data_IF_582413722082
#
_entry.id   IF_582413722082
#
_cell.length_a   1.000
_cell.length_b   1.000
_cell.length_c   1.000
_cell.angle_alpha   90.00
_cell.angle_beta   90.00
_cell.angle_gamma   90.00
#
_symmetry.space_group_name_H-M   'P 1'
#
loop_
_entity.id
_entity.type
_entity.pdbx_description
1 polymer ?
#
# COMPACT_ATOMS: atom_id res chain seq x y z
N UNK A 1 -38.20 40.82 38.08
CA UNK A 1 -37.40 40.89 39.08
C UNK A 1 -36.65 39.73 39.52
N UNK A 2 -35.70 39.03 38.91
CA UNK A 2 -35.24 37.64 39.81
C UNK A 2 -33.54 37.56 39.83
N UNK A 3 -32.64 37.65 41.07
CA UNK A 3 -31.36 37.80 41.30
C UNK A 3 -31.45 36.59 41.41
N UNK A 4 -29.87 36.10 40.85
CA UNK A 4 -29.29 34.92 41.23
C UNK A 4 -27.69 34.60 40.42
N UNK A 5 -26.84 35.41 41.17
CA UNK A 5 -25.33 35.61 41.05
C UNK A 5 -24.45 34.23 40.46
N UNK A 6 -23.62 33.69 40.06
CA UNK A 6 -22.88 32.26 39.80
C UNK A 6 -21.59 33.20 38.70
N UNK A 7 -20.46 33.69 39.42
CA UNK A 7 -19.36 33.37 38.81
C UNK A 7 -19.19 32.27 39.29
N UNK A 8 -18.17 31.68 37.72
CA UNK A 8 -17.80 30.80 38.11
C UNK A 8 -16.58 30.34 36.39
N UNK A 9 -15.31 30.57 36.87
CA UNK A 9 -14.48 30.02 36.16
C UNK A 9 -14.25 29.93 34.53
N UNK A 10 -13.18 31.03 34.39
CA UNK A 10 -12.35 31.19 32.86
C UNK A 10 -11.39 29.68 33.26
N UNK A 11 -11.36 28.39 32.51
CA UNK A 11 -10.27 27.55 32.67
C UNK A 11 -10.04 28.42 31.28
N UNK A 12 -8.67 28.50 31.76
CA UNK A 12 -7.53 28.51 31.22
C UNK A 12 -6.65 27.38 31.34
N UNK A 13 -7.24 26.55 30.35
CA UNK A 13 -6.73 25.01 29.96
C UNK A 13 -5.25 25.38 29.04
N UNK A 14 -4.47 26.10 29.32
CA UNK A 14 -2.97 25.73 29.15
C UNK A 14 -2.75 24.32 28.71
N UNK A 15 -2.84 23.85 27.64
CA UNK A 15 -2.36 22.50 27.48
C UNK A 15 -0.92 22.99 27.12
N UNK A 16 0.12 22.79 28.24
CA UNK A 16 1.27 22.81 28.20
C UNK A 16 1.29 21.28 28.06
N UNK A 17 1.53 20.67 26.72
CA UNK A 17 2.50 19.46 26.34
C UNK A 17 3.86 20.09 26.54
N UNK A 18 4.03 19.61 27.62
CA UNK A 18 6.13 20.00 27.98
C UNK A 18 6.85 18.94 26.64
N UNK A 19 6.87 19.32 25.74
CA UNK A 19 8.13 19.10 24.45
C UNK A 19 9.43 18.96 25.56
N UNK A 20 9.64 17.88 26.40
CA UNK A 20 10.57 17.46 26.88
C UNK A 20 11.27 16.24 26.19
N UNK A 21 11.87 16.48 25.74
CA UNK A 21 13.09 15.16 24.85
C UNK A 21 12.75 14.63 23.31
N UNK A 22 12.80 15.75 22.57
CA UNK A 22 13.58 15.23 21.41
C UNK A 22 15.16 15.84 21.77
N UNK A 23 16.34 15.22 22.13
CA UNK A 23 17.34 15.78 22.11
C UNK A 23 18.04 16.28 20.38
N UNK A 24 18.50 17.90 20.52
CA UNK A 24 18.44 18.58 19.12
C UNK A 24 19.82 18.10 19.55
N UNK A 25 20.73 17.36 18.95
CA UNK A 25 22.19 16.85 19.13
C UNK A 25 22.12 17.23 17.36
N UNK A 26 22.75 18.57 17.34
CA UNK A 26 23.56 18.88 16.72
C UNK A 26 23.26 18.23 15.24
N UNK A 27 23.20 18.64 14.04
CA UNK A 27 23.84 18.56 12.76
C UNK A 27 23.90 17.35 12.08
N UNK A 28 22.80 16.82 11.93
CA UNK A 28 22.72 15.41 10.77
C UNK A 28 21.44 15.96 9.96
N UNK A 29 21.67 16.05 8.53
CA UNK A 29 20.44 15.76 7.67
C UNK A 29 19.01 14.58 8.49
N UNK A 30 18.30 15.56 8.58
CA UNK A 30 17.09 14.47 8.98
C UNK A 30 16.46 13.68 7.74
N UNK A 31 17.74 12.55 7.50
CA UNK A 31 16.91 11.68 6.53
C UNK A 31 15.59 10.87 7.13
N UNK A 32 14.41 11.65 6.93
CA UNK A 32 13.41 10.73 7.95
C UNK A 32 13.61 9.12 7.23
N UNK A 33 13.53 8.53 7.62
CA UNK A 33 13.89 6.85 7.39
C UNK A 33 12.97 6.37 5.94
N UNK A 34 13.59 5.83 5.38
CA UNK A 34 11.89 5.40 4.13
C UNK A 34 11.34 4.75 5.14
N UNK A 35 9.74 3.89 4.60
CA UNK A 35 9.15 3.20 5.43
C UNK A 35 9.25 1.44 4.73
N UNK A 36 9.87 0.63 5.15
CA UNK A 36 10.25 0.01 4.60
C UNK A 36 8.86 -1.62 4.88
N UNK A 37 9.01 -2.51 4.05
CA UNK A 37 7.91 -3.59 4.45
C UNK A 37 8.85 -4.72 4.30
N UNK A 38 8.18 -6.03 4.52
CA UNK A 38 8.52 -7.55 4.14
C UNK A 38 7.45 -7.71 3.09
N UNK A 39 7.89 -8.51 1.60
CA UNK A 39 6.68 -8.77 0.19
C UNK A 39 6.22 -9.76 1.43
N UNK A 40 6.30 -10.75 2.44
CA UNK A 40 4.87 -11.36 2.89
C UNK A 40 4.07 -10.69 3.75
N UNK A 41 4.21 -9.74 3.81
CA UNK A 41 2.77 -8.84 4.42
C UNK A 41 1.89 -8.41 3.26
N UNK A 42 2.42 -8.44 2.08
CA UNK A 42 1.18 -8.38 0.72
C UNK A 42 0.32 -9.34 0.43
N UNK A 43 0.45 -10.76 1.36
CA UNK A 43 -0.39 -11.93 1.09
C UNK A 43 -1.84 -11.12 1.69
N UNK A 44 -2.38 -11.22 0.37
CA UNK A 44 -4.39 -10.80 0.65
C UNK A 44 -4.81 -10.08 -0.67
N UNK A 45 -6.18 -9.98 -0.66
CA UNK A 45 -7.08 -9.77 -2.13
C UNK A 45 -6.69 -7.63 -2.28
N UNK A 46 -6.38 -7.61 -3.24
CA UNK A 46 -5.77 -6.00 -3.39
C UNK A 46 -7.21 -5.33 -4.19
N UNK A 47 -7.55 -4.45 -4.33
CA UNK A 47 -8.32 -3.72 -5.29
C UNK A 47 -8.46 -2.03 -5.56
N UNK A 48 -8.64 -1.86 -6.63
CA UNK A 48 -8.95 -0.44 -7.34
C UNK A 48 -10.15 -0.13 -7.96
N UNK A 49 -11.51 0.24 -7.82
CA UNK A 49 -12.62 0.29 -8.48
C UNK A 49 -13.05 -1.15 -8.19
N UNK A 50 -13.16 -1.31 -9.94
CA UNK A 50 -13.39 -3.10 -10.13
C UNK A 50 -12.11 -4.35 -10.73
N UNK A 51 -11.07 -3.51 -10.48
CA UNK A 51 -9.53 -4.32 -10.21
C UNK A 51 -9.74 -4.60 -9.25
N UNK A 52 -8.77 -6.12 -9.31
CA UNK A 52 -8.86 -6.83 -8.12
C UNK A 52 -7.77 -7.83 -8.90
N UNK A 53 -6.88 -8.23 -7.95
CA UNK A 53 -5.73 -9.27 -7.71
C UNK A 53 -5.89 -10.05 -6.27
N UNK A 54 -5.36 -10.80 -5.99
CA UNK A 54 -4.99 -11.58 -4.81
C UNK A 54 -3.22 -12.25 -4.56
N UNK A 55 -3.08 -11.95 -3.74
CA UNK A 55 -1.33 -12.07 -3.75
C UNK A 55 -1.35 -13.43 -2.92
N UNK A 56 -0.73 -14.34 -2.91
CA UNK A 56 -0.83 -15.42 -1.62
C UNK A 56 0.62 -15.83 -0.91
N UNK A 57 0.38 -16.42 0.43
CA UNK A 57 1.57 -16.63 1.44
C UNK A 57 2.95 -17.19 0.35
N UNK A 58 2.26 -18.09 -0.96
CA UNK A 58 3.34 -18.85 -1.50
C UNK A 58 3.60 -17.77 -2.86
N UNK A 59 3.62 -16.64 -2.75
CA UNK A 59 4.15 -16.02 -4.03
C UNK A 59 3.29 -15.98 -5.52
N UNK A 60 2.25 -16.90 -5.10
CA UNK A 60 1.07 -16.71 -6.26
C UNK A 60 0.48 -15.38 -6.51
N UNK A 61 0.43 -14.68 -7.51
CA UNK A 61 -0.76 -13.74 -8.11
C UNK A 61 -1.82 -14.53 -8.99
N UNK A 62 -3.09 -14.43 -7.80
CA UNK A 62 -4.22 -14.63 -8.91
C UNK A 62 -5.49 -13.97 -9.04
N UNK A 63 -6.28 -14.31 -9.52
CA UNK A 63 -7.37 -13.42 -9.84
C UNK A 63 -6.78 -12.22 -10.57
N UNK A 64 -6.30 -11.98 -11.17
CA UNK A 64 -5.83 -10.83 -12.29
C UNK A 64 -7.21 -10.30 -13.02
N UNK A 65 -7.57 -9.39 -12.53
CA UNK A 65 -8.51 -8.95 -13.51
C UNK A 65 -8.07 -6.43 -13.55
N UNK A 66 -8.26 -6.21 -14.89
CA UNK A 66 -7.41 -5.22 -14.63
C UNK A 66 -8.15 -4.41 -15.87
N UNK A 67 -9.17 -3.34 -16.07
CA UNK A 67 -9.93 -3.05 -17.11
C UNK A 67 -10.36 -4.29 -18.33
N UNK A 68 -10.94 -4.62 -17.29
CA UNK A 68 -11.97 -5.96 -18.37
C UNK A 68 -10.96 -7.13 -18.68
N UNK A 69 -9.89 -7.16 -18.58
CA UNK A 69 -8.19 -7.87 -19.11
C UNK A 69 -8.40 -9.09 -17.89
N UNK A 70 -8.78 -10.09 -17.84
CA UNK A 70 -8.25 -11.49 -17.11
C UNK A 70 -6.91 -12.36 -17.48
N UNK A 71 -6.03 -12.17 -16.82
CA UNK A 71 -4.99 -13.33 -16.84
C UNK A 71 -4.86 -14.41 -16.34
N UNK A 72 -4.11 -15.49 -16.34
CA UNK A 72 -3.42 -16.21 -16.35
C UNK A 72 -3.10 -16.04 -14.59
N UNK A 73 -2.85 -17.33 -13.72
CA UNK A 73 -1.88 -16.81 -12.25
C UNK A 73 -0.72 -16.67 -12.56
N UNK A 74 0.07 -15.73 -12.18
CA UNK A 74 2.04 -16.10 -11.62
C UNK A 74 2.30 -16.40 -10.56
N UNK A 75 3.52 -16.78 -10.32
CA UNK A 75 4.19 -17.44 -9.58
C UNK A 75 5.55 -16.23 -9.50
N UNK A 76 5.55 -16.11 -8.27
CA UNK A 76 7.10 -15.00 -8.44
C UNK A 76 8.45 -15.60 -8.16
N UNK A 77 8.97 -15.58 -9.04
CA UNK A 77 10.70 -16.38 -8.79
C UNK A 77 11.19 -15.38 -7.94
N UNK A 78 12.31 -16.79 -7.14
CA UNK A 78 12.73 -16.26 -5.49
C UNK A 78 11.59 -15.82 -4.72
N UNK A 79 10.92 -15.87 -4.37
CA UNK A 79 9.64 -15.75 -3.35
C UNK A 79 10.09 -16.40 -2.11
N UNK A 80 10.70 -17.36 -2.12
CA UNK A 80 10.90 -18.07 -0.29
C UNK A 80 12.53 -17.41 0.14
N UNK A 81 12.90 -16.94 -1.09
CA UNK A 81 14.49 -15.85 -0.56
C UNK A 81 14.13 -14.94 0.02
N UNK A 82 13.07 -14.34 -0.58
CA UNK A 82 13.16 -12.70 -0.41
C UNK A 82 11.92 -12.30 0.49
N UNK A 83 10.84 -13.06 0.75
CA UNK A 83 9.85 -12.88 1.01
C UNK A 83 9.81 -12.38 2.78
N UNK A 84 11.01 -12.23 3.49
CA UNK A 84 10.86 -11.82 4.56
C UNK A 84 12.23 -10.72 4.71
N UNK A 85 12.97 -10.12 3.35
CA UNK A 85 13.66 -9.10 3.27
C UNK A 85 12.48 -7.62 3.44
N UNK A 86 13.09 -7.11 4.37
CA UNK A 86 12.49 -5.66 4.19
C UNK A 86 12.97 -4.99 3.02
N UNK A 87 11.93 -4.04 2.56
CA UNK A 87 12.33 -3.41 1.64
C UNK A 87 11.52 -2.52 1.37
N UNK A 88 11.45 -0.64 0.48
CA UNK A 88 10.78 0.26 0.55
C UNK A 88 10.11 0.16 -0.49
N UNK A 89 10.43 -1.41 -1.54
CA UNK A 89 9.57 -1.12 -2.87
C UNK A 89 9.71 -2.43 -3.05
N UNK A 90 9.03 -3.24 -3.98
CA UNK A 90 9.25 -4.57 -4.12
C UNK A 90 8.23 -4.31 -5.86
N UNK A 91 8.69 -4.85 -6.83
CA UNK A 91 8.19 -5.07 -8.32
C UNK A 91 8.25 -6.23 -8.83
N UNK A 92 6.61 -6.61 -9.17
CA UNK A 92 6.82 -7.86 -10.07
C UNK A 92 6.08 -7.32 -11.37
N UNK A 93 6.94 -8.23 -12.53
CA UNK A 93 6.60 -7.89 -13.86
C UNK A 93 5.80 -9.35 -14.26
N UNK A 94 5.13 -8.99 -15.09
CA UNK A 94 4.39 -10.09 -15.62
C UNK A 94 3.71 -9.21 -17.39
N UNK A 95 5.31 -10.22 -18.01
CA UNK A 95 4.94 -10.21 -19.56
C UNK A 95 4.15 -11.05 -20.23
N UNK A 96 4.28 -10.19 -21.58
CA UNK A 96 3.53 -11.04 -22.92
C UNK A 96 2.12 -11.70 -22.59
N UNK A 97 1.57 -11.27 -21.75
CA UNK A 97 -0.05 -11.89 -21.30
C UNK A 97 -1.15 -11.64 -22.55
N UNK A 98 -1.28 -12.69 -23.46
CA UNK A 98 -2.22 -12.22 -24.14
C UNK A 98 -4.22 -12.39 -23.78
N UNK A 99 -4.67 -11.67 -24.65
CA UNK A 99 -6.07 -11.56 -24.24
C UNK A 99 -7.04 -10.61 -24.83
N UNK A 100 -8.02 -11.56 -25.92
CA UNK A 100 -8.90 -10.71 -26.84
C UNK A 100 -7.95 -10.64 -28.04
N UNK A 101 -6.88 -11.09 -28.48
CA UNK A 101 -6.23 -10.91 -29.12
C UNK A 101 -5.38 -10.04 -28.92
N UNK A 102 -4.91 -9.45 -27.86
CA UNK A 102 -3.57 -8.09 -27.97
C UNK A 102 -2.84 -8.87 -26.59
N UNK A 103 -1.73 -7.94 -26.76
CA UNK A 103 -0.30 -8.89 -25.79
C UNK A 103 -0.39 -7.31 -24.60
N UNK A 104 -0.64 -7.65 -23.12
CA UNK A 104 0.01 -7.17 -22.28
C UNK A 104 1.14 -7.65 -21.56
N UNK A 105 1.36 -6.24 -20.71
CA UNK A 105 2.56 -6.21 -19.95
C UNK A 105 2.09 -5.53 -18.62
N UNK A 106 2.24 -6.20 -17.29
CA UNK A 106 2.03 -6.09 -16.08
C UNK A 106 3.07 -5.64 -15.11
N UNK A 107 3.33 -4.45 -14.52
CA UNK A 107 4.27 -4.29 -13.45
C UNK A 107 3.20 -3.57 -12.49
N UNK A 108 3.25 -5.13 -11.03
CA UNK A 108 3.07 -4.54 -9.91
C UNK A 108 4.03 -3.73 -9.08
N UNK A 109 3.87 -2.80 -8.59
CA UNK A 109 4.81 -1.99 -7.55
C UNK A 109 3.84 -1.64 -6.07
N UNK A 110 4.66 -2.62 -5.67
CA UNK A 110 4.39 -2.48 -4.28
C UNK A 110 5.24 -1.40 -3.33
N UNK A 111 4.44 -0.13 -3.06
CA UNK A 111 5.04 0.83 -2.25
C UNK A 111 4.75 0.67 -0.68
N UNK A 112 4.29 -0.24 -0.31
CA UNK A 112 3.85 -0.48 1.08
C UNK A 112 3.56 -1.89 1.22
N UNK A 113 2.99 -2.25 2.76
CA UNK A 113 2.01 -3.60 3.00
C UNK A 113 0.65 -3.11 2.72
N UNK A 114 0.42 -2.34 2.17
CA UNK A 114 -1.28 -1.58 1.76
C UNK A 114 -1.34 -0.73 0.57
N UNK A 115 0.00 -1.09 0.00
CA UNK A 115 -0.68 0.23 -1.18
C UNK A 115 0.49 -0.27 -2.38
N UNK A 116 -0.09 -0.60 -3.51
CA UNK A 116 0.24 -1.02 -4.85
C UNK A 116 0.20 -0.33 -6.23
N UNK A 117 1.31 0.06 -6.82
CA UNK A 117 0.29 0.90 -8.19
C UNK A 117 0.65 -0.54 -9.43
N UNK A 118 -0.63 -0.67 -9.96
CA UNK A 118 -0.23 -1.14 -11.08
C UNK A 118 -0.16 -0.84 -12.76
N UNK A 119 0.80 -0.54 -13.15
CA UNK A 119 1.29 -0.41 -14.67
C UNK A 119 0.62 -1.55 -15.37
N UNK A 120 -0.21 -1.42 -16.84
CA UNK A 120 -1.10 -1.74 -17.40
C UNK A 120 -0.27 -1.37 -18.79
N UNK A 121 0.48 -2.43 -19.89
CA UNK A 121 1.02 -1.56 -21.02
C UNK A 121 0.66 -3.02 -22.01
N UNK A 122 -0.36 -2.13 -22.74
CA UNK A 122 -0.96 -2.85 -24.32
C UNK A 122 0.39 -2.41 -25.17
N UNK A 123 0.70 -3.31 -25.91
CA UNK A 123 1.91 -3.08 -27.39
C UNK A 123 1.19 -2.35 -27.81
N UNK A 124 1.85 -1.46 -27.79
CA UNK A 124 2.12 -0.08 -29.23
C UNK A 124 1.22 0.93 -28.64
N UNK A 125 0.52 0.94 -27.45
CA UNK A 125 -0.11 1.85 -26.70
C UNK A 125 0.32 2.63 -25.48
N UNK A 126 -0.43 3.57 -25.12
CA UNK A 126 -0.06 4.38 -23.96
C UNK A 126 -0.27 3.61 -22.92
N UNK A 127 0.59 3.59 -21.56
CA UNK A 127 0.32 2.48 -20.10
C UNK A 127 -0.75 3.15 -19.41
N UNK A 128 -1.68 2.41 -18.76
CA UNK A 128 -2.52 3.14 -17.94
C UNK A 128 -2.24 2.56 -16.42
N UNK A 129 -2.17 3.23 -15.48
CA UNK A 129 -2.16 3.24 -14.60
C UNK A 129 -2.88 3.33 -13.10
N UNK A 130 -3.20 2.27 -12.17
CA UNK A 130 -4.15 1.94 -11.12
C UNK A 130 -3.67 1.86 -9.73
N UNK A 131 -4.00 2.65 -8.78
CA UNK A 131 -3.45 2.32 -7.70
C UNK A 131 -4.48 1.59 -6.95
N UNK A 132 -3.99 0.39 -6.01
CA UNK A 132 -4.57 -0.94 -5.34
C UNK A 132 -4.05 -0.55 -4.52
N UNK A 133 -5.20 -1.14 -3.02
CA UNK A 133 -5.25 -0.99 -1.99
C UNK A 133 -5.69 -2.27 -1.42
N UNK A 134 -4.97 -2.93 -0.72
CA UNK A 134 -5.20 -3.89 0.05
C UNK A 134 -6.48 -4.23 0.85
N UNK A 135 -7.10 -5.26 0.95
CA UNK A 135 -8.55 -4.90 1.90
C UNK A 135 -8.12 -5.50 3.14
N UNK A 136 -8.88 -5.03 4.07
CA UNK A 136 -8.70 -5.48 5.32
C UNK A 136 -8.86 -6.85 5.70
N UNK A 137 -8.07 -7.12 6.49
CA UNK A 137 -8.60 -8.93 7.04
C UNK A 137 -9.75 -8.71 7.60
N UNK A 138 -11.26 -9.35 7.41
CA UNK A 138 -11.80 -9.44 8.34
C UNK A 138 -11.64 -9.99 9.60
N UNK A 139 -11.49 -9.02 11.09
CA UNK A 139 -11.16 -9.51 12.08
C UNK A 139 -12.33 -10.51 12.76
N UNK A 140 -12.46 -11.65 12.69
CA UNK A 140 -13.02 -12.01 13.08
C UNK A 140 -12.67 -12.15 14.91
N UNK A 141 -14.02 -11.83 15.05
CA UNK A 141 -14.67 -11.30 16.83
C UNK A 141 -14.59 -12.22 17.67
#
# INVERSE_FOLDING_TARGET
>A
MKNSKKLFLIFLSVLIVAFVSCKKDSGGSITTPTPTFKPSSLAGKWTSGSHTFTMGNDGKITGISIDGISIGDYTITDWDKDKDTEVPKYTVTINNQSSGGHTYDFAFTFTSGSNCIVTRTEQGQTPGTFTFTKEATPTTK
#
